data_IF_359433227230
#
_entry.id   IF_359433227230
#
_cell.length_a   1.000
_cell.length_b   1.000
_cell.length_c   1.000
_cell.angle_alpha   90.00
_cell.angle_beta   90.00
_cell.angle_gamma   90.00
#
_symmetry.space_group_name_H-M   'P 1'
#
loop_
_entity.id
_entity.type
_entity.pdbx_description
1 polymer ?
#
# COMPACT_ATOMS: atom_id res chain seq x y z
N UNK A 1 25.16 -9.06 -1.02
CA UNK A 1 25.25 -8.14 -1.28
C UNK A 1 25.85 -6.91 -2.01
N UNK A 2 26.13 -7.76 -3.52
CA UNK A 2 27.57 -7.49 -4.21
C UNK A 2 26.85 -6.68 -5.49
N UNK A 3 27.02 -5.27 -5.75
CA UNK A 3 26.85 -4.51 -6.48
C UNK A 3 27.76 -4.16 -7.95
N UNK A 4 27.57 -4.80 -8.72
CA UNK A 4 28.25 -4.76 -9.76
C UNK A 4 27.48 -4.21 -10.70
N UNK A 5 28.16 -2.78 -11.57
CA UNK A 5 27.59 -2.04 -12.56
C UNK A 5 26.62 -0.76 -11.86
N UNK A 6 26.67 0.69 -12.23
CA UNK A 6 26.29 1.70 -11.54
C UNK A 6 25.02 1.58 -12.11
N UNK A 7 23.90 0.72 -12.25
CA UNK A 7 22.50 0.82 -12.43
C UNK A 7 21.64 0.76 -11.05
N UNK A 8 21.33 1.01 -9.98
CA UNK A 8 20.47 0.82 -8.97
C UNK A 8 19.36 0.34 -9.39
N UNK A 9 19.00 -0.83 -10.09
CA UNK A 9 17.51 -0.66 -10.48
C UNK A 9 16.41 -0.49 -9.82
N UNK A 10 15.44 -0.12 -9.69
CA UNK A 10 14.14 0.14 -9.13
C UNK A 10 13.59 -1.47 -9.23
N UNK A 11 13.63 -2.21 -7.98
CA UNK A 11 13.70 -3.25 -7.86
C UNK A 11 12.72 -3.54 -6.62
N UNK A 12 11.19 -3.32 -7.20
CA UNK A 12 9.86 -3.57 -6.61
C UNK A 12 10.66 -5.35 -5.94
N UNK A 13 9.81 -5.10 -4.99
CA UNK A 13 9.78 -6.89 -4.10
C UNK A 13 8.97 -7.77 -4.30
N UNK A 14 9.19 -8.76 -4.75
CA UNK A 14 8.36 -9.99 -4.53
C UNK A 14 8.57 -10.51 -3.19
N UNK A 15 7.64 -10.49 -2.16
CA UNK A 15 8.14 -11.96 -0.86
C UNK A 15 8.82 -13.15 -1.82
N UNK A 16 9.88 -13.50 -1.21
CA UNK A 16 10.07 -14.31 -1.41
C UNK A 16 9.74 -15.48 -0.25
N UNK A 17 8.77 -15.84 0.41
CA UNK A 17 8.44 -16.47 1.24
C UNK A 17 9.40 -17.33 2.48
N UNK A 18 9.37 -16.45 3.91
CA UNK A 18 9.45 -17.63 4.76
C UNK A 18 8.01 -17.87 5.67
N UNK A 19 7.88 -18.71 5.64
CA UNK A 19 6.06 -19.43 6.36
C UNK A 19 4.89 -18.48 6.11
N UNK A 20 3.71 -19.37 6.00
CA UNK A 20 2.79 -19.36 6.00
C UNK A 20 1.86 -18.64 6.58
N UNK A 21 1.34 -16.93 6.72
CA UNK A 21 0.67 -16.16 7.69
C UNK A 21 -0.65 -15.96 6.78
N UNK A 22 -1.72 -17.19 7.60
CA UNK A 22 -3.03 -17.20 7.30
C UNK A 22 -4.06 -16.53 8.38
N UNK A 23 -4.89 -15.52 8.36
CA UNK A 23 -5.40 -15.28 9.34
C UNK A 23 -5.13 -14.74 10.67
N UNK A 24 -5.77 -13.59 11.49
CA UNK A 24 -5.59 -13.11 12.28
C UNK A 24 -4.40 -13.12 13.47
N UNK A 25 -2.96 -13.36 12.23
CA UNK A 25 -1.56 -12.86 13.28
C UNK A 25 -1.15 -11.54 12.54
N UNK A 26 -0.82 -10.64 13.76
CA UNK A 26 0.33 -9.85 13.90
C UNK A 26 1.63 -9.27 12.64
N UNK A 27 1.42 -8.74 11.92
CA UNK A 27 2.07 -9.09 11.09
C UNK A 27 3.79 -8.69 11.66
N UNK A 28 4.90 -9.43 11.47
CA UNK A 28 5.97 -8.90 12.09
C UNK A 28 6.85 -6.98 10.70
N UNK A 29 7.38 -6.14 11.70
CA UNK A 29 7.67 -5.22 11.36
C UNK A 29 8.82 -5.67 10.47
N UNK A 30 7.92 -4.55 9.14
CA UNK A 30 8.94 -5.07 7.28
C UNK A 30 8.22 -6.33 6.63
N UNK A 31 7.61 -7.52 7.50
CA UNK A 31 7.30 -7.81 5.97
C UNK A 31 6.75 -7.79 5.33
N UNK A 32 5.76 -6.49 5.49
CA UNK A 32 4.87 -5.84 4.21
C UNK A 32 5.25 -4.60 4.01
N UNK A 33 6.45 -4.70 3.32
CA UNK A 33 7.22 -3.17 3.13
C UNK A 33 6.24 -2.12 2.42
N UNK A 34 5.39 -2.56 1.52
CA UNK A 34 4.67 -2.10 0.75
C UNK A 34 3.68 -1.01 1.15
N UNK A 35 3.21 -1.46 2.18
CA UNK A 35 1.89 -1.27 2.71
C UNK A 35 1.56 -0.22 3.33
N UNK A 36 0.92 0.88 2.95
CA UNK A 36 0.51 2.30 3.05
C UNK A 36 -0.86 2.28 4.12
N UNK A 37 -0.45 3.00 4.85
CA UNK A 37 -1.70 3.31 6.20
C UNK A 37 -1.90 4.88 5.59
N UNK A 38 -3.45 4.93 5.37
CA UNK A 38 -3.87 6.70 5.16
C UNK A 38 -4.66 7.35 6.11
N UNK A 39 -4.18 8.07 6.33
CA UNK A 39 -4.74 9.00 7.72
C UNK A 39 -4.77 10.48 7.55
N UNK A 40 -6.04 10.92 7.98
CA UNK A 40 -7.13 12.22 8.33
C UNK A 40 -6.96 12.52 9.49
N UNK A 41 -6.49 13.53 10.22
CA UNK A 41 -6.89 13.76 11.43
C UNK A 41 -6.75 12.72 12.53
N UNK A 42 -5.17 12.45 11.82
CA UNK A 42 -4.34 11.07 13.08
C UNK A 42 -5.11 10.10 12.87
N UNK A 43 -6.72 9.92 12.39
CA UNK A 43 -7.36 8.55 12.30
C UNK A 43 -7.11 7.69 10.85
N UNK A 44 -6.63 6.54 11.30
CA UNK A 44 -6.65 5.69 10.32
C UNK A 44 -8.16 5.34 9.49
N UNK A 45 -7.82 4.85 8.12
CA UNK A 45 -8.98 5.43 7.23
C UNK A 45 -9.10 4.29 6.02
N UNK A 46 -7.77 4.27 5.77
CA UNK A 46 -7.87 2.94 4.25
C UNK A 46 -6.43 2.92 4.30
N UNK A 47 -6.30 1.68 3.23
CA UNK A 47 -4.83 0.74 2.90
C UNK A 47 -4.37 1.51 1.84
N UNK A 48 -3.07 1.21 1.73
CA UNK A 48 -2.62 1.33 -0.02
C UNK A 48 -1.44 0.74 -0.19
N UNK A 49 -0.88 0.43 -1.27
CA UNK A 49 0.17 -0.11 -1.41
C UNK A 49 1.28 1.29 -2.34
N UNK A 50 2.44 0.87 -1.72
CA UNK A 50 3.68 1.85 -2.48
C UNK A 50 4.40 1.17 -3.48
N UNK A 51 4.19 1.64 -4.71
CA UNK A 51 4.44 1.03 -5.91
C UNK A 51 5.80 1.94 -6.62
N UNK A 52 6.25 3.15 -5.95
CA UNK A 52 7.63 4.00 -6.23
C UNK A 52 7.74 4.39 -5.33
N UNK A 53 8.90 5.80 -5.23
CA UNK A 53 9.22 6.35 -4.50
C UNK A 53 8.59 7.51 -4.22
N UNK A 54 7.97 7.87 -4.98
CA UNK A 54 6.80 8.70 -5.22
C UNK A 54 5.08 8.68 -5.20
N UNK A 55 4.73 7.00 -5.36
CA UNK A 55 3.20 6.48 -5.73
C UNK A 55 2.85 5.63 -4.96
N UNK A 56 1.57 5.84 -4.36
CA UNK A 56 0.78 5.01 -3.91
C UNK A 56 -0.21 4.46 -4.23
N UNK A 57 -0.53 3.21 -4.79
CA UNK A 57 -2.04 2.93 -4.93
C UNK A 57 -3.11 2.08 -4.04
N UNK A 58 -3.93 2.61 -4.07
CA UNK A 58 -5.22 2.19 -3.12
C UNK A 58 -6.72 2.78 -4.21
N UNK A 59 -7.62 2.23 -3.05
CA UNK A 59 -8.89 1.98 -4.13
C UNK A 59 -9.48 3.62 -4.65
N UNK A 60 -10.23 3.77 -5.51
CA UNK A 60 -11.00 5.20 -5.84
C UNK A 60 -12.52 5.18 -4.85
N UNK A 61 -12.75 4.11 -4.43
CA UNK A 61 -14.07 4.20 -3.82
C UNK A 61 -13.84 5.12 -2.34
N UNK A 62 -12.00 5.30 -1.94
CA UNK A 62 -11.79 5.72 -0.65
C UNK A 62 -11.76 7.31 -0.97
N UNK A 63 -12.27 7.85 -1.86
CA UNK A 63 -11.68 9.34 -2.18
C UNK A 63 -13.37 9.82 -3.13
N UNK A 64 -13.69 10.58 -2.75
CA UNK A 64 -14.82 11.92 -3.26
C UNK A 64 -13.91 12.27 -4.89
N UNK A 65 -14.90 12.53 -5.88
CA UNK A 65 -14.15 13.35 -7.12
C UNK A 65 -13.68 14.33 -7.07
N UNK A 66 -14.12 15.26 -6.03
CA UNK A 66 -13.20 16.75 -5.30
C UNK A 66 -12.87 16.70 -3.99
N UNK A 67 -12.29 15.47 -3.27
CA UNK A 67 -11.57 15.05 -2.10
C UNK A 67 -10.28 16.34 -2.03
N UNK A 68 -9.99 16.79 -1.21
CA UNK A 68 -8.79 17.74 -0.88
C UNK A 68 -7.73 17.19 -0.76
N UNK A 69 -6.66 17.23 -1.13
CA UNK A 69 -5.56 16.83 -0.30
C UNK A 69 -4.59 17.09 1.09
N UNK A 70 -5.50 18.24 1.54
CA UNK A 70 -5.14 18.89 2.95
C UNK A 70 -5.20 17.80 3.94
N UNK A 71 -4.39 17.59 4.99
CA UNK A 71 -4.62 17.20 6.24
C UNK A 71 -4.47 15.39 5.79
N UNK A 72 -4.45 14.87 4.32
CA UNK A 72 -4.10 13.75 4.01
C UNK A 72 -2.82 13.39 4.29
N UNK A 73 -2.30 12.09 5.42
CA UNK A 73 -0.75 11.88 5.14
C UNK A 73 -1.33 9.95 4.79
N UNK A 74 0.12 9.62 4.61
CA UNK A 74 0.98 8.89 4.03
C UNK A 74 1.57 8.06 4.90
N UNK A 75 0.97 6.87 5.73
CA UNK A 75 2.53 6.66 6.30
C UNK A 75 3.02 4.76 5.64
N UNK A 76 4.04 5.04 5.56
CA UNK A 76 4.76 3.88 5.43
C UNK A 76 5.75 3.10 6.38
N UNK A 77 5.92 2.06 6.31
CA UNK A 77 6.90 1.19 7.33
C UNK A 77 6.58 0.96 8.66
N UNK A 78 5.00 1.33 8.45
CA UNK A 78 4.34 1.31 10.37
C UNK A 78 4.03 0.37 10.02
N UNK A 79 3.89 -0.37 11.38
CA UNK A 79 3.36 -1.93 11.94
C UNK A 79 2.30 -1.77 13.10
N UNK A 80 2.13 -0.71 14.04
CA UNK A 80 0.78 -0.58 15.08
C UNK A 80 0.11 0.83 14.60
N UNK A 81 -0.81 0.67 15.13
CA UNK A 81 -1.63 2.20 14.98
C UNK A 81 -1.71 2.94 16.00
N UNK A 82 -1.89 2.11 17.01
CA UNK A 82 -1.59 3.01 18.07
C UNK A 82 -0.15 3.23 19.48
N UNK A 83 0.73 2.55 18.59
CA UNK A 83 2.29 2.33 19.40
C UNK A 83 3.18 3.32 18.44
N UNK A 84 4.20 3.33 19.18
CA UNK A 84 5.16 3.75 18.21
C UNK A 84 6.18 3.15 17.42
N UNK A 85 6.02 3.71 16.32
CA UNK A 85 6.70 2.50 15.34
C UNK A 85 7.78 3.48 15.06
N UNK A 86 9.47 3.14 15.17
CA UNK A 86 10.86 3.26 15.00
C UNK A 86 10.64 3.43 12.87
N UNK A 87 10.71 2.91 12.39
CA UNK A 87 10.72 2.64 11.31
C UNK A 87 9.64 3.17 10.11
N UNK A 88 8.69 4.02 10.88
CA UNK A 88 7.95 5.12 9.89
C UNK A 88 8.42 6.15 9.14
N UNK A 89 7.96 6.50 7.93
CA UNK A 89 7.78 7.88 7.50
C UNK A 89 6.29 8.25 7.32
N UNK A 90 6.48 9.43 7.41
CA UNK A 90 4.92 10.03 6.68
C UNK A 90 4.72 10.91 5.85
N UNK A 91 4.16 11.06 4.88
CA UNK A 91 4.60 12.20 3.71
C UNK A 91 2.72 12.78 3.49
N UNK A 92 2.91 14.24 3.19
CA UNK A 92 1.77 14.01 2.35
C UNK A 92 1.38 13.95 1.06
N UNK A 93 0.40 14.31 1.26
CA UNK A 93 -0.35 13.93 -0.78
C UNK A 93 -0.55 14.88 -1.65
N UNK A 94 0.17 15.28 -2.90
CA UNK A 94 0.60 16.40 -3.65
C UNK A 94 -0.90 16.13 -4.46
N UNK A 95 -1.15 14.73 -5.28
CA UNK A 95 -2.11 14.63 -6.01
C UNK A 95 -3.15 13.25 -5.88
N UNK A 96 -4.71 13.68 -5.82
CA UNK A 96 -5.79 12.46 -6.41
C UNK A 96 -5.95 12.19 -7.24
N UNK A 97 -5.95 11.04 -8.08
CA UNK A 97 -5.98 10.82 -9.11
C UNK A 97 -6.72 9.34 -9.17
N UNK A 98 -8.05 9.45 -9.08
CA UNK A 98 -9.05 8.82 -9.43
C UNK A 98 -9.00 8.09 -10.81
N UNK A 99 -9.27 6.93 -10.93
CA UNK A 99 -9.61 6.46 -12.32
C UNK A 99 -10.69 7.15 -12.61
N UNK A 100 -10.59 7.61 -14.29
CA UNK A 100 -11.54 8.51 -14.85
C UNK A 100 -13.02 7.87 -15.00
N UNK A 101 -12.70 6.58 -15.09
CA UNK A 101 -13.88 5.74 -15.53
C UNK A 101 -14.99 4.89 -14.37
N UNK A 102 -14.15 5.44 -12.89
CA UNK A 102 -14.69 4.68 -11.93
C UNK A 102 -16.28 4.55 -11.60
N UNK A 103 -16.95 3.41 -11.62
CA UNK A 103 -18.40 3.54 -11.38
C UNK A 103 -18.83 3.71 -10.11
N UNK A 104 -19.27 4.66 -9.04
CA UNK A 104 -19.42 4.25 -7.63
C UNK A 104 -20.72 3.17 -7.72
N UNK A 105 -21.51 3.12 -8.90
CA UNK A 105 -22.88 2.19 -8.45
C UNK A 105 -22.20 0.27 -8.89
N UNK A 106 -21.32 0.24 -9.92
CA UNK A 106 -20.88 -1.32 -9.73
C UNK A 106 -19.44 -1.41 -9.12
N UNK A 107 -18.85 -0.21 -8.38
CA UNK A 107 -17.07 -0.34 -8.07
C UNK A 107 -16.31 -1.02 -9.36
N UNK A 108 -16.88 -0.45 -10.98
CA UNK A 108 -16.02 -1.13 -11.78
C UNK A 108 -14.69 0.14 -11.84
N UNK A 109 -13.92 -0.01 -12.32
CA UNK A 109 -12.76 0.34 -12.20
C UNK A 109 -12.05 1.06 -10.83
N UNK A 110 -12.08 0.56 -9.50
CA UNK A 110 -12.02 1.22 -8.48
C UNK A 110 -10.51 0.86 -8.01
N UNK A 111 -9.96 1.75 -8.50
CA UNK A 111 -8.79 2.23 -8.36
C UNK A 111 -7.70 3.90 -8.69
N UNK A 112 -7.13 3.80 -7.83
CA UNK A 112 -6.83 5.91 -7.30
C UNK A 112 -5.27 5.47 -7.34
N UNK A 113 -4.30 6.70 -8.11
CA UNK A 113 -3.13 6.55 -7.61
C UNK A 113 -3.04 8.19 -6.51
N UNK A 114 -2.14 8.03 -5.21
CA UNK A 114 -1.55 9.06 -4.85
C UNK A 114 -0.15 9.69 -5.10
N UNK A 115 0.16 10.73 -5.39
CA UNK A 115 1.06 11.16 -5.87
C UNK A 115 1.48 11.86 -3.85
N UNK A 116 3.04 10.88 -3.56
CA UNK A 116 3.19 11.80 -2.76
C UNK A 116 3.68 13.43 -2.84
N UNK A 117 3.87 14.07 -1.75
CA UNK A 117 4.62 15.48 -2.00
C UNK A 117 6.33 15.02 -2.24
N UNK A 118 6.54 14.51 -1.67
CA UNK A 118 8.58 14.41 -1.83
C UNK A 118 8.62 12.69 -2.00
N UNK A 119 9.40 12.63 -2.67
CA UNK A 119 10.05 11.30 -2.67
C UNK A 119 10.39 10.32 -1.18
N UNK A 120 9.98 8.75 -1.02
CA UNK A 120 10.50 8.45 0.42
C UNK A 120 11.64 7.29 0.25
N UNK A 121 12.72 7.49 0.97
CA UNK A 121 13.59 6.43 0.58
C UNK A 121 13.14 4.98 0.59
N UNK A 122 13.84 4.01 0.08
CA UNK A 122 13.96 2.90 0.18
C UNK A 122 14.61 2.36 1.59
N UNK A 123 14.09 1.37 2.42
CA UNK A 123 14.89 1.03 3.56
C UNK A 123 14.14 -0.48 3.83
N UNK A 124 15.17 -1.30 5.01
CA UNK A 124 14.52 -2.03 5.00
C UNK A 124 13.03 -2.76 6.04
N UNK A 125 11.88 -1.74 5.44
CA UNK A 125 10.74 -1.50 5.85
C UNK A 125 9.57 -0.58 4.93
N UNK A 126 10.46 -0.23 4.24
CA UNK A 126 9.87 0.18 3.15
C UNK A 126 10.40 0.02 1.83
N UNK A 127 9.66 -0.63 0.91
CA UNK A 127 9.89 -1.21 -0.45
C UNK A 127 8.78 -1.16 -1.07
N UNK A 128 8.77 -0.70 -2.39
CA UNK A 128 7.49 -0.81 -3.32
C UNK A 128 7.49 -2.54 -3.86
N UNK A 129 5.96 -2.79 -3.47
CA UNK A 129 5.30 -3.68 -4.47
C UNK A 129 5.53 -3.84 -5.70
N UNK A 130 5.60 -4.97 -6.39
CA UNK A 130 5.69 -5.11 -8.12
C UNK A 130 4.53 -4.57 -8.65
N UNK A 131 3.97 -4.68 -9.77
CA UNK A 131 2.45 -4.35 -10.32
C UNK A 131 3.06 -5.58 -11.24
N UNK A 132 1.40 -6.26 -11.57
CA UNK A 132 1.42 -6.93 -12.60
C UNK A 132 1.21 -6.85 -13.44
N UNK A 133 2.00 -7.32 -14.89
CA UNK A 133 2.22 -7.14 -15.66
C UNK A 133 1.20 -6.99 -16.58
N UNK A 134 0.79 -6.12 -18.02
CA UNK A 134 -0.46 -6.20 -18.63
C UNK A 134 -0.53 -8.10 -19.66
N UNK A 135 -2.05 -8.31 -19.27
CA UNK A 135 -1.88 -9.64 -19.09
C UNK A 135 -2.08 -10.71 -18.90
N UNK A 136 -1.41 -10.18 -17.35
CA UNK A 136 -1.35 -11.58 -16.50
C UNK A 136 -2.39 -12.14 -15.88
N UNK A 137 -2.38 -13.85 -16.24
CA UNK A 137 -3.56 -14.23 -15.91
C UNK A 137 -3.56 -15.21 -14.12
N UNK A 138 -4.69 -14.80 -13.79
CA UNK A 138 -4.76 -15.53 -12.20
C UNK A 138 -5.66 -16.57 -12.08
N UNK A 139 -5.06 -17.79 -11.73
CA UNK A 139 -5.85 -19.01 -11.85
C UNK A 139 -6.36 -19.10 -10.53
N UNK A 140 -7.67 -19.67 -10.50
CA UNK A 140 -8.40 -19.95 -9.32
C UNK A 140 -7.42 -20.70 -7.98
N UNK A 141 -7.89 -20.47 -7.61
CA UNK A 141 -6.76 -21.19 -6.17
C UNK A 141 -5.35 -21.09 -5.77
N UNK A 142 -5.32 -19.56 -6.50
CA UNK A 142 -3.77 -19.38 -6.51
C UNK A 142 -3.74 -18.75 -4.86
N UNK A 143 -3.05 -19.07 -3.37
CA UNK A 143 -2.75 -18.39 -2.56
C UNK A 143 -2.29 -17.12 -2.52
N UNK A 144 -2.81 -16.17 -2.22
CA UNK A 144 -2.78 -14.55 -1.97
C UNK A 144 -2.57 -14.35 -1.02
N UNK A 145 -2.22 -12.99 0.08
CA UNK A 145 -2.07 -12.35 1.05
C UNK A 145 -2.85 -10.93 1.03
N UNK A 146 -3.34 -10.97 2.02
CA UNK A 146 -4.23 -9.58 2.10
C UNK A 146 -3.78 -9.32 3.62
N UNK A 147 -3.72 -7.70 3.55
CA UNK A 147 -2.45 -7.23 4.52
C UNK A 147 -3.56 -5.57 4.98
N UNK A 148 -3.09 -5.21 6.58
CA UNK A 148 -4.24 -4.11 6.63
C UNK A 148 -4.06 -4.20 8.42
N UNK A 149 -4.97 -3.20 8.71
CA UNK A 149 -5.71 -2.79 9.93
C UNK A 149 -7.10 -2.96 9.92
N UNK A 150 -7.87 -3.59 9.04
CA UNK A 150 -9.35 -3.79 9.24
C UNK A 150 -9.71 -4.27 9.91
N UNK A 151 -11.32 -4.22 10.50
CA UNK A 151 -12.43 -5.07 11.43
C UNK A 151 -11.71 -6.33 11.11
N UNK A 152 -11.15 -7.29 11.91
CA UNK A 152 -10.90 -8.52 12.24
C UNK A 152 -11.82 -8.96 12.97
N UNK A 153 -12.86 -8.49 13.30
CA UNK A 153 -14.14 -9.40 13.96
C UNK A 153 -14.81 -9.94 13.65
N UNK A 154 -15.28 -9.02 12.27
CA UNK A 154 -16.69 -9.16 11.07
C UNK A 154 -16.34 -10.43 10.50
N UNK A 155 -15.67 -11.59 10.65
CA UNK A 155 -15.40 -13.09 9.49
C UNK A 155 -15.34 -12.50 8.76
N UNK A 156 -14.64 -11.56 7.91
CA UNK A 156 -13.96 -11.28 6.89
C UNK A 156 -13.39 -12.58 5.99
N UNK A 157 -14.15 -13.20 5.28
CA UNK A 157 -14.18 -14.67 4.43
C UNK A 157 -13.49 -14.16 2.58
N UNK A 158 -12.46 -13.70 2.13
CA UNK A 158 -11.84 -13.49 1.33
C UNK A 158 -12.30 -14.53 0.07
#
# INVERSE_FOLDING_TARGET
>A
MSCLSSVCLLQCVVLILSTKIVGSQDAVAGIWQWQASLHRQSSHFYGGSFINKEWVLTAAYCFSRYTSTSGLLVYLGRQNQQSINSNEVSQTVSQIIRHPNYNSATNDNDICLLKLSSSVPFTDYIQPVCLAAVGSTYYTGTTSWVTGWGDINSGVEF
#
